data_IF_523240628571
#
_entry.id   IF_523240628571
#
_cell.length_a   1.000
_cell.length_b   1.000
_cell.length_c   1.000
_cell.angle_alpha   90.00
_cell.angle_beta   90.00
_cell.angle_gamma   90.00
#
_symmetry.space_group_name_H-M   'P 1'
#
loop_
_entity.id
_entity.type
_entity.pdbx_description
1 polymer ?
#
# COMPACT_ATOMS: atom_id res chain seq x y z
N UNK A 1 12.75 5.14 -8.85
CA UNK A 1 12.83 6.06 -7.56
C UNK A 1 14.13 7.35 -7.98
N UNK A 2 14.88 7.20 -8.42
CA UNK A 2 15.49 8.17 -8.76
C UNK A 2 14.53 9.17 -10.17
N UNK A 3 14.40 8.81 -10.89
CA UNK A 3 13.16 9.09 -12.08
C UNK A 3 12.11 10.09 -11.18
N UNK A 4 11.66 9.30 -10.35
CA UNK A 4 10.50 9.57 -9.40
C UNK A 4 10.83 10.46 -8.34
N UNK A 5 12.28 10.94 -8.03
CA UNK A 5 12.23 12.28 -7.35
C UNK A 5 12.72 13.38 -8.30
N UNK A 6 13.36 12.69 -9.14
CA UNK A 6 13.21 14.11 -10.26
C UNK A 6 12.29 14.52 -11.20
N UNK A 7 10.91 14.11 -11.30
CA UNK A 7 9.88 14.44 -11.28
C UNK A 7 9.21 14.93 -10.57
N UNK A 8 9.28 14.11 -9.33
CA UNK A 8 8.08 14.87 -8.12
C UNK A 8 9.57 16.92 -7.80
N UNK A 9 10.44 16.65 -7.56
CA UNK A 9 11.19 17.75 -7.37
C UNK A 9 10.82 18.77 -8.43
N UNK A 10 10.65 18.76 -9.88
CA UNK A 10 9.84 19.21 -10.80
C UNK A 10 8.42 19.34 -10.42
N UNK A 11 7.53 19.11 -10.08
CA UNK A 11 6.17 19.31 -9.41
C UNK A 11 6.22 20.23 -8.41
N UNK A 12 6.89 19.99 -7.43
CA UNK A 12 7.71 21.00 -6.07
C UNK A 12 7.37 22.43 -6.62
N UNK A 13 8.79 22.73 -7.70
CA UNK A 13 8.77 23.37 -8.42
C UNK A 13 7.95 24.42 -8.92
N UNK A 14 7.25 23.47 -9.29
CA UNK A 14 6.19 24.38 -10.33
C UNK A 14 4.57 24.63 -9.21
N UNK A 15 4.54 24.20 -7.58
CA UNK A 15 3.56 24.62 -6.76
C UNK A 15 3.28 25.96 -7.18
N UNK A 16 1.77 25.92 -6.87
CA UNK A 16 1.62 27.70 -6.43
C UNK A 16 0.99 27.66 -5.18
N UNK A 17 0.91 29.04 -4.89
CA UNK A 17 -0.18 29.31 -3.62
C UNK A 17 -1.31 28.48 -3.37
N UNK A 18 -1.37 28.46 -2.09
CA UNK A 18 -2.93 27.96 -1.19
C UNK A 18 -3.77 29.36 -2.17
N UNK A 19 -5.01 28.83 -3.49
CA UNK A 19 -6.01 29.89 -3.21
C UNK A 19 -7.35 29.38 -3.20
N UNK A 20 -7.52 29.55 -2.08
CA UNK A 20 -9.24 29.00 -1.22
C UNK A 20 -9.67 30.86 -0.77
N UNK A 21 -10.81 30.71 -1.08
CA UNK A 21 -11.63 31.22 0.01
C UNK A 21 -11.25 31.78 1.16
N UNK A 22 -10.78 30.96 2.27
CA UNK A 22 -10.15 30.83 3.74
C UNK A 22 -8.62 31.24 3.42
N UNK A 23 -8.24 32.01 3.83
CA UNK A 23 -7.25 32.97 3.59
C UNK A 23 -6.41 32.23 4.87
N UNK A 24 -6.06 31.03 5.55
CA UNK A 24 -5.87 30.76 6.46
C UNK A 24 -4.11 30.47 6.02
N UNK A 25 -3.12 30.39 5.04
CA UNK A 25 -1.89 29.73 4.59
C UNK A 25 -1.08 30.84 4.15
N UNK A 26 -0.76 31.87 4.55
CA UNK A 26 0.16 33.02 4.58
C UNK A 26 0.68 32.54 2.95
N UNK A 27 1.52 33.51 2.27
CA UNK A 27 2.39 33.68 1.28
C UNK A 27 3.48 33.17 1.47
N UNK A 28 3.80 33.38 3.08
CA UNK A 28 5.11 33.19 3.34
C UNK A 28 5.15 31.40 4.33
N UNK A 29 4.40 31.02 4.32
CA UNK A 29 3.65 29.55 4.85
C UNK A 29 3.90 28.70 3.54
N UNK A 30 3.41 29.09 2.68
CA UNK A 30 3.99 28.65 1.37
C UNK A 30 4.61 28.30 0.51
N UNK A 31 5.86 29.63 1.05
CA UNK A 31 7.18 29.62 0.42
C UNK A 31 8.34 28.59 1.46
N UNK A 32 7.64 28.45 2.68
CA UNK A 32 8.62 27.90 3.76
C UNK A 32 7.97 26.39 3.78
N UNK A 33 7.05 25.66 2.96
CA UNK A 33 6.39 24.44 2.84
C UNK A 33 7.13 24.36 1.52
N UNK A 34 7.44 24.68 0.34
CA UNK A 34 7.58 24.47 -0.59
C UNK A 34 9.46 24.39 -0.75
N UNK A 35 9.72 25.03 -0.02
CA UNK A 35 11.27 25.35 0.57
C UNK A 35 12.08 23.92 1.53
N UNK A 36 11.17 23.57 2.31
CA UNK A 36 10.96 22.00 3.36
C UNK A 36 11.27 21.07 2.05
N UNK A 37 10.27 21.37 1.16
CA UNK A 37 9.57 19.89 0.33
C UNK A 37 11.16 19.65 -0.75
N UNK A 38 11.51 20.70 -1.35
CA UNK A 38 12.43 20.91 -1.83
C UNK A 38 14.24 20.50 -1.97
N UNK A 39 14.17 20.87 -0.36
CA UNK A 39 15.24 20.58 0.30
C UNK A 39 14.85 18.95 0.80
N UNK A 40 14.38 18.35 0.97
CA UNK A 40 13.53 16.92 1.01
C UNK A 40 13.89 16.24 0.10
N UNK A 41 13.21 16.48 -1.24
CA UNK A 41 13.84 15.97 -2.85
C UNK A 41 15.53 16.09 -2.88
N UNK A 42 16.47 16.97 -2.51
CA UNK A 42 17.59 16.73 -2.42
C UNK A 42 18.61 16.28 -1.80
N UNK A 43 17.95 16.21 -0.17
CA UNK A 43 18.84 15.47 0.46
C UNK A 43 18.20 13.56 0.17
N UNK A 44 17.50 13.29 -0.33
CA UNK A 44 16.66 12.28 -0.78
C UNK A 44 17.16 11.60 -1.84
N UNK A 45 17.67 12.71 -2.71
CA UNK A 45 18.65 12.33 -4.09
C UNK A 45 19.72 11.69 -3.93
N UNK A 46 20.27 12.64 -2.67
CA UNK A 46 21.83 12.36 -2.38
C UNK A 46 21.69 11.41 -1.80
N UNK A 47 21.32 10.49 -1.03
CA UNK A 47 21.59 9.55 -0.25
C UNK A 47 21.16 8.45 -1.55
N UNK A 48 19.77 8.63 -2.00
CA UNK A 48 19.60 7.53 -3.43
C UNK A 48 20.89 7.69 -4.25
N UNK A 49 22.40 8.50 -4.72
CA UNK A 49 23.36 8.35 -5.66
C UNK A 49 23.92 7.59 -4.98
N UNK A 50 24.36 7.97 -4.08
CA UNK A 50 24.92 7.35 -2.77
C UNK A 50 24.91 5.53 -2.54
N UNK A 51 23.77 5.16 -2.29
CA UNK A 51 23.22 3.91 -2.24
C UNK A 51 23.37 3.38 -3.74
N UNK A 52 22.83 3.77 -4.69
CA UNK A 52 23.10 3.36 -6.39
C UNK A 52 24.64 3.24 -6.23
N UNK A 53 25.94 4.68 -6.23
CA UNK A 53 26.99 3.97 -6.54
C UNK A 53 27.65 2.53 -5.59
N UNK A 54 27.08 2.40 -4.29
CA UNK A 54 27.40 1.30 -3.64
C UNK A 54 26.85 0.09 -4.05
N UNK A 55 25.57 -0.20 -4.59
CA UNK A 55 24.71 -1.47 -5.03
C UNK A 55 26.09 -1.55 -6.73
N UNK A 56 26.16 -0.91 -7.20
CA UNK A 56 26.98 -0.57 -8.59
C UNK A 56 27.96 -1.35 -8.30
N UNK A 57 29.43 -0.65 -7.27
CA UNK A 57 30.25 -1.73 -7.04
C UNK A 57 30.25 -2.80 -5.99
N UNK A 58 28.98 -3.03 -5.49
CA UNK A 58 29.08 -3.88 -4.86
C UNK A 58 28.67 -5.64 -5.53
N UNK A 59 27.66 -5.07 -6.83
CA UNK A 59 27.31 -5.95 -7.62
C UNK A 59 28.36 -6.45 -8.59
N UNK A 60 29.48 -5.50 -8.88
CA UNK A 60 30.49 -5.88 -9.49
C UNK A 60 31.73 -6.42 -9.36
N UNK A 61 31.84 -6.06 -7.73
CA UNK A 61 33.01 -7.00 -6.98
C UNK A 61 32.22 -8.49 -6.86
N UNK A 62 31.02 -8.78 -6.74
CA UNK A 62 30.40 -10.35 -6.46
C UNK A 62 30.45 -11.12 -7.82
N UNK A 63 30.51 -9.84 -8.76
CA UNK A 63 29.88 -10.79 -10.37
C UNK A 63 31.54 -11.09 -10.69
N UNK A 64 32.31 -10.61 -10.57
CA UNK A 64 33.82 -10.44 -10.35
C UNK A 64 34.65 -11.84 -9.43
N UNK A 65 34.32 -11.94 -8.47
CA UNK A 65 34.27 -12.90 -7.51
C UNK A 65 33.69 -14.16 -7.79
N UNK A 66 32.21 -13.99 -8.57
CA UNK A 66 31.53 -15.77 -8.68
C UNK A 66 31.88 -15.69 -10.42
N UNK A 67 32.92 -15.40 -11.19
CA UNK A 67 33.70 -15.58 -12.62
C UNK A 67 31.81 -15.45 -13.59
N UNK A 68 31.51 -14.48 -13.33
CA UNK A 68 30.02 -13.54 -14.10
C UNK A 68 30.82 -13.21 -14.94
N UNK A 69 29.93 -13.83 -16.52
CA UNK A 69 30.61 -13.25 -17.63
C UNK A 69 29.83 -11.88 -17.49
N UNK A 70 30.95 -10.64 -17.97
CA UNK A 70 30.91 -9.29 -18.28
C UNK A 70 30.41 -8.51 -16.66
N UNK A 71 31.09 -8.57 -15.62
CA UNK A 71 30.71 -8.55 -14.70
C UNK A 71 30.09 -6.81 -14.65
N UNK A 72 30.91 -5.79 -15.69
CA UNK A 72 30.31 -4.33 -15.79
C UNK A 72 29.21 -4.19 -15.78
N UNK A 73 28.60 -4.99 -16.31
CA UNK A 73 26.95 -5.21 -17.06
C UNK A 73 25.83 -4.28 -16.00
N UNK A 74 26.53 -4.74 -14.79
CA UNK A 74 25.36 -3.98 -13.29
C UNK A 74 26.00 -2.50 -13.49
N UNK A 75 26.99 -2.48 -13.94
CA UNK A 75 27.08 -0.40 -13.89
C UNK A 75 26.77 0.48 -14.86
N UNK A 76 26.26 0.40 -16.14
CA UNK A 76 26.21 1.34 -17.02
C UNK A 76 25.05 1.68 -16.89
N UNK A 77 24.36 1.51 -16.06
CA UNK A 77 22.42 2.12 -15.70
C UNK A 77 22.56 3.51 -14.82
N UNK A 78 23.29 3.73 -13.80
CA UNK A 78 23.69 4.77 -12.74
C UNK A 78 23.66 6.09 -13.70
N UNK A 79 25.61 5.37 -14.69
CA UNK A 79 25.74 7.02 -15.56
C UNK A 79 24.78 7.25 -16.44
N UNK A 80 23.88 6.25 -16.87
CA UNK A 80 22.77 6.30 -18.56
C UNK A 80 21.77 7.63 -17.15
N UNK A 81 21.26 6.98 -16.07
CA UNK A 81 20.27 7.96 -15.27
C UNK A 81 20.73 9.41 -14.52
N UNK A 82 22.37 9.22 -14.72
CA UNK A 82 22.63 10.53 -14.34
C UNK A 82 23.32 11.53 -15.66
N UNK A 83 23.09 11.50 -16.57
CA UNK A 83 24.16 11.86 -18.18
C UNK A 83 22.74 13.44 -18.14
N UNK A 84 22.69 14.19 -17.79
CA UNK A 84 22.82 15.33 -18.18
C UNK A 84 24.65 15.81 -17.61
N UNK A 85 25.93 15.12 -18.15
CA UNK A 85 27.16 15.98 -17.64
C UNK A 85 27.99 15.63 -19.10
N UNK A 86 28.02 17.16 -19.28
CA UNK A 86 28.61 17.39 -20.67
C UNK A 86 30.12 16.30 -20.80
N UNK A 87 30.50 16.30 -21.97
CA UNK A 87 31.63 16.02 -22.51
C UNK A 87 32.65 16.41 -22.07
N UNK A 88 33.27 15.64 -21.08
CA UNK A 88 34.60 16.23 -20.75
C UNK A 88 34.60 15.95 -19.29
N UNK A 89 33.92 15.13 -18.45
CA UNK A 89 34.19 15.20 -17.44
C UNK A 89 35.05 13.74 -17.40
N UNK A 90 36.09 14.03 -16.60
CA UNK A 90 37.06 12.77 -15.74
C UNK A 90 36.69 11.49 -15.34
N UNK A 91 36.87 10.29 -15.49
CA UNK A 91 36.38 8.90 -14.82
C UNK A 91 36.05 9.44 -13.53
N UNK A 92 35.06 9.35 -12.81
CA UNK A 92 35.01 9.70 -11.68
C UNK A 92 35.69 8.49 -10.82
N UNK A 93 36.40 8.62 -9.63
CA UNK A 93 37.26 7.55 -9.19
C UNK A 93 36.21 6.86 -8.50
N UNK A 94 35.92 5.65 -9.16
CA UNK A 94 34.97 4.75 -8.64
C UNK A 94 35.47 4.35 -6.97
N UNK A 95 34.67 5.20 -5.91
CA UNK A 95 34.97 4.52 -4.73
C UNK A 95 34.72 2.99 -3.95
N UNK A 96 35.51 2.32 -3.17
CA UNK A 96 35.36 1.28 -3.25
C UNK A 96 34.05 0.85 -2.42
N UNK A 97 33.03 0.01 -2.30
CA UNK A 97 31.88 0.02 -1.92
C UNK A 97 31.59 -0.11 -0.52
N UNK A 98 32.87 -0.33 0.24
CA UNK A 98 33.12 -0.83 1.95
C UNK A 98 33.63 0.72 2.13
N UNK A 99 33.88 1.88 1.42
CA UNK A 99 33.98 3.33 1.16
C UNK A 99 32.79 4.05 1.29
N UNK A 100 31.99 3.46 0.52
CA UNK A 100 30.78 4.30 -0.06
C UNK A 100 29.92 3.83 1.68
N UNK A 101 29.86 2.71 1.77
CA UNK A 101 29.26 2.50 3.13
C UNK A 101 29.41 2.90 4.45
N UNK A 102 30.60 3.26 4.39
CA UNK A 102 31.23 4.39 5.99
C UNK A 102 30.75 5.36 5.32
N UNK A 103 30.62 5.66 3.89
CA UNK A 103 30.60 7.37 3.74
C UNK A 103 29.05 7.76 3.07
N UNK A 104 28.15 7.19 4.00
CA UNK A 104 26.84 7.17 3.30
C UNK A 104 26.10 8.66 4.29
N UNK A 105 25.60 9.28 3.25
CA UNK A 105 25.06 10.85 3.71
C UNK A 105 24.12 10.43 5.07
N UNK A 106 24.39 9.43 6.52
CA UNK A 106 23.15 9.70 7.31
C UNK A 106 22.53 11.09 7.50
N UNK A 107 23.52 11.78 8.07
CA UNK A 107 22.60 13.34 7.87
C UNK A 107 22.11 13.87 7.28
N UNK A 108 21.88 13.78 6.11
CA UNK A 108 21.08 14.06 4.73
C UNK A 108 19.29 13.44 5.16
N UNK A 109 19.57 11.87 5.55
CA UNK A 109 18.38 10.66 5.71
C UNK A 109 17.40 11.60 7.37
N UNK A 110 18.39 12.16 8.18
CA UNK A 110 17.62 12.86 9.15
C UNK A 110 17.33 13.93 9.32
N UNK A 111 17.87 15.15 8.48
CA UNK A 111 17.22 16.40 7.88
C UNK A 111 16.27 15.75 7.08
N UNK A 112 16.42 15.23 6.06
CA UNK A 112 14.61 14.73 5.54
C UNK A 112 13.98 14.17 6.07
N UNK A 113 13.85 13.45 7.02
CA UNK A 113 13.34 13.09 8.36
C UNK A 113 12.64 14.06 9.23
N UNK A 114 13.38 15.02 9.47
CA UNK A 114 13.01 15.97 10.53
C UNK A 114 12.22 17.40 9.72
N UNK A 115 12.58 17.38 8.35
CA UNK A 115 11.54 18.49 7.42
C UNK A 115 10.27 18.02 7.44
N UNK A 116 10.70 16.07 6.85
CA UNK A 116 8.75 15.56 6.48
C UNK A 116 8.43 15.37 8.29
N UNK A 117 8.46 15.40 9.27
CA UNK A 117 7.99 15.48 10.74
C UNK A 117 7.48 16.41 10.80
N UNK A 118 8.18 17.71 10.36
CA UNK A 118 7.72 19.17 10.63
C UNK A 118 6.50 19.37 9.68
N UNK A 119 6.45 19.30 8.72
CA UNK A 119 5.33 19.36 7.39
C UNK A 119 4.22 17.98 7.82
N UNK A 120 4.34 17.25 8.50
CA UNK A 120 3.35 16.35 8.98
C UNK A 120 2.35 16.61 9.91
N UNK A 121 2.95 17.33 10.63
CA UNK A 121 2.33 17.81 11.91
C UNK A 121 1.31 19.65 11.97
N UNK A 122 1.20 19.87 10.61
CA UNK A 122 0.88 20.48 10.41
C UNK A 122 -0.82 20.01 10.00
N UNK A 123 -1.49 21.03 10.85
CA UNK A 123 -2.92 20.63 11.21
C UNK A 123 -3.75 20.43 9.51
N UNK A 124 -3.33 20.83 8.64
CA UNK A 124 -4.26 21.06 7.63
C UNK A 124 -3.67 20.39 6.31
N UNK A 125 -3.58 19.38 6.26
CA UNK A 125 -3.22 18.33 5.12
C UNK A 125 -4.42 18.37 3.77
N UNK A 126 -4.28 19.32 2.71
CA UNK A 126 -5.07 19.19 1.92
C UNK A 126 -4.95 17.48 0.64
N UNK A 127 -5.80 16.83 0.73
CA UNK A 127 -5.68 15.55 0.00
C UNK A 127 -5.33 15.85 -1.41
N UNK A 128 -6.41 17.09 -2.06
CA UNK A 128 -5.50 17.58 -3.78
C UNK A 128 -4.50 18.01 -3.98
N UNK A 129 -3.67 19.14 -2.94
CA UNK A 129 -2.57 19.67 -3.13
C UNK A 129 -1.49 18.99 -2.38
N UNK A 130 -1.54 18.49 -1.32
CA UNK A 130 -0.33 17.71 -0.54
C UNK A 130 0.25 15.97 -1.02
N UNK A 131 -0.24 15.66 -1.77
CA UNK A 131 -0.23 14.58 -2.91
C UNK A 131 1.88 14.77 -2.92
N UNK A 132 2.18 15.96 -3.32
CA UNK A 132 4.03 15.75 -3.56
C UNK A 132 4.30 15.00 -1.93
N UNK A 133 3.80 15.66 -0.43
CA UNK A 133 4.32 15.91 0.59
C UNK A 133 4.32 14.12 0.86
N UNK A 134 2.81 13.08 0.61
CA UNK A 134 2.76 11.75 0.87
C UNK A 134 3.94 10.97 -0.12
N UNK A 135 3.94 11.21 -1.43
CA UNK A 135 4.70 10.98 -1.90
C UNK A 135 6.07 10.75 -1.85
N UNK A 136 6.82 11.81 -0.86
CA UNK A 136 8.24 11.88 -0.36
C UNK A 136 7.99 11.44 0.72
N UNK A 137 7.08 11.49 1.85
CA UNK A 137 6.85 10.51 2.77
C UNK A 137 7.14 8.73 2.84
N UNK A 138 6.87 8.13 1.44
CA UNK A 138 6.45 7.10 0.88
C UNK A 138 8.37 7.21 0.56
N UNK A 139 8.64 7.71 -0.78
CA UNK A 139 10.38 7.60 -1.24
C UNK A 139 11.02 7.74 0.60
N UNK A 140 10.85 8.68 0.92
CA UNK A 140 11.64 8.20 2.32
C UNK A 140 11.82 6.68 2.94
N UNK A 141 10.32 6.36 3.55
CA UNK A 141 10.42 4.81 3.84
C UNK A 141 10.99 4.05 2.87
N UNK A 142 11.19 4.16 1.73
CA UNK A 142 11.40 3.39 0.65
C UNK A 142 13.27 3.33 1.14
N UNK A 143 13.93 4.47 1.25
CA UNK A 143 15.17 4.87 0.94
C UNK A 143 15.88 4.31 2.34
N UNK A 144 14.85 4.65 3.19
CA UNK A 144 15.65 3.78 4.52
C UNK A 144 15.34 2.12 4.61
N UNK A 145 14.12 2.03 4.20
CA UNK A 145 14.15 0.37 4.03
C UNK A 145 15.30 -0.42 2.61
N UNK A 146 15.46 0.15 1.82
CA UNK A 146 16.70 -0.22 0.68
C UNK A 146 18.24 0.00 1.43
N UNK A 147 18.34 0.90 2.27
CA UNK A 147 19.39 1.58 2.59
C UNK A 147 19.54 0.17 3.93
N UNK A 148 18.77 0.16 5.19
CA UNK A 148 18.79 -1.37 5.57
C UNK A 148 19.24 -2.92 5.08
N UNK A 149 18.25 -2.89 3.87
CA UNK A 149 18.31 -4.18 3.08
C UNK A 149 19.69 -4.61 2.19
N UNK A 150 20.39 -3.38 2.16
CA UNK A 150 21.74 -3.55 1.21
C UNK A 150 22.82 -3.09 2.51
N UNK A 151 22.64 -3.55 3.90
CA UNK A 151 23.83 -3.52 4.81
C UNK A 151 23.92 -1.62 5.02
N UNK A 152 23.28 -0.78 4.51
CA UNK A 152 24.31 0.36 4.49
C UNK A 152 23.61 1.32 5.91
N UNK A 153 22.43 1.04 6.39
CA UNK A 153 21.98 1.10 7.41
C UNK A 153 22.36 -0.33 8.44
N UNK A 154 22.40 0.06 9.80
CA UNK A 154 22.72 -1.13 10.72
C UNK A 154 21.00 -1.06 10.88
N UNK A 155 20.83 -2.44 12.21
CA UNK A 155 19.45 -2.44 12.67
C UNK A 155 18.97 -1.16 13.62
N UNK A 156 20.09 -0.51 14.58
CA UNK A 156 20.17 0.55 15.19
C UNK A 156 19.70 1.74 14.54
N UNK A 157 20.37 1.79 13.30
CA UNK A 157 20.08 2.76 12.81
C UNK A 157 18.61 2.93 11.94
N UNK A 158 18.15 1.58 11.88
CA UNK A 158 16.67 1.23 11.14
C UNK A 158 16.05 1.56 12.65
N UNK A 159 15.63 0.97 13.57
CA UNK A 159 15.04 1.01 14.25
C UNK A 159 14.68 2.55 14.56
N UNK A 160 15.91 3.29 14.86
CA UNK A 160 15.98 4.71 15.34
C UNK A 160 14.92 5.70 14.30
N UNK A 161 15.14 5.23 13.12
CA UNK A 161 13.89 6.09 12.41
C UNK A 161 12.59 5.58 12.40
N UNK A 162 12.41 3.96 12.58
CA UNK A 162 11.00 3.58 13.27
C UNK A 162 10.72 3.85 14.37
N UNK A 163 11.23 3.44 15.42
CA UNK A 163 10.52 4.01 16.31
C UNK A 163 10.32 5.06 17.35
N UNK A 164 11.16 6.41 16.28
CA UNK A 164 10.24 7.66 16.26
C UNK A 164 9.05 8.29 16.76
N UNK A 165 8.48 8.67 17.58
CA UNK A 165 7.33 9.22 18.10
C UNK A 165 6.43 9.37 16.95
N UNK A 166 5.19 9.07 16.71
CA UNK A 166 3.86 9.27 15.77
C UNK A 166 4.54 9.03 14.30
N UNK A 167 5.62 8.48 14.13
CA UNK A 167 6.28 8.12 13.35
C UNK A 167 5.49 6.57 12.37
N UNK A 168 4.67 6.24 12.77
CA UNK A 168 3.91 4.57 12.73
C UNK A 168 2.67 5.08 11.66
N UNK A 169 2.42 5.84 12.87
CA UNK A 169 0.68 6.53 12.58
C UNK A 169 0.78 7.33 11.48
N UNK A 170 1.93 8.01 10.97
CA UNK A 170 1.98 9.29 10.02
C UNK A 170 2.65 8.66 8.22
N UNK A 171 3.60 7.09 8.77
CA UNK A 171 3.28 6.47 8.15
C UNK A 171 2.39 5.71 7.26
N UNK A 172 1.49 5.44 8.17
CA UNK A 172 -0.09 4.71 7.76
C UNK A 172 -0.84 5.02 7.26
N UNK A 173 -1.02 6.49 7.55
CA UNK A 173 -1.63 8.25 6.99
C UNK A 173 -1.33 8.23 5.67
N UNK A 174 0.00 8.32 5.46
CA UNK A 174 0.39 8.61 4.08
C UNK A 174 0.53 7.83 3.50
N UNK A 175 0.79 5.96 3.79
CA UNK A 175 0.64 5.54 2.98
C UNK A 175 -0.72 4.96 2.19
N UNK A 176 -1.61 4.93 2.87
CA UNK A 176 -3.17 4.98 2.62
C UNK A 176 -3.16 6.31 1.57
N UNK A 177 -3.19 7.77 2.12
CA UNK A 177 -3.17 8.74 1.03
C UNK A 177 -2.94 8.72 0.10
N UNK A 178 -1.53 8.17 -0.12
CA UNK A 178 -1.24 8.01 -1.47
C UNK A 178 -1.28 7.15 -2.48
N UNK A 179 -1.64 5.87 -1.90
CA UNK A 179 -2.71 4.99 -2.61
C UNK A 179 -4.05 5.34 -2.99
N UNK A 180 -4.93 6.29 -2.16
CA UNK A 180 -6.07 6.48 -2.52
C UNK A 180 -6.39 7.34 -3.47
N UNK A 181 -5.20 8.53 -3.46
CA UNK A 181 -5.20 9.53 -4.55
C UNK A 181 -4.59 10.02 -5.35
N UNK A 182 -3.42 8.97 -5.54
CA UNK A 182 -2.48 9.05 -6.32
C UNK A 182 -2.46 7.51 -7.31
N UNK A 183 -2.65 6.56 -7.20
CA UNK A 183 -3.42 5.89 -7.63
C UNK A 183 -4.02 5.25 -8.71
N UNK A 184 -4.68 5.80 -10.03
CA UNK A 184 -4.97 5.41 -10.88
C UNK A 184 -6.13 4.37 -10.65
N UNK A 185 -4.67 3.27 -10.68
CA UNK A 185 -5.10 1.86 -11.19
C UNK A 185 -6.10 1.23 -10.17
N UNK A 186 -6.34 1.67 -8.93
CA UNK A 186 -7.04 1.12 -7.68
C UNK A 186 -8.33 1.97 -7.82
N UNK A 187 -9.53 1.97 -8.52
CA UNK A 187 -10.94 2.50 -8.63
C UNK A 187 -11.72 1.51 -7.60
N UNK A 188 -11.52 0.25 -7.54
CA UNK A 188 -12.42 -0.51 -6.61
C UNK A 188 -12.37 0.03 -5.41
N UNK A 189 -12.95 -0.19 -5.18
CA UNK A 189 -12.95 0.40 -3.12
C UNK A 189 -12.40 -1.05 -2.49
N UNK A 190 -12.42 -2.15 -2.91
CA UNK A 190 -11.86 -3.61 -2.42
C UNK A 190 -10.57 -3.74 -1.97
N UNK A 191 -9.88 -2.74 -2.80
CA UNK A 191 -8.01 -2.93 -2.65
C UNK A 191 -8.04 -1.72 -1.27
N UNK A 192 -8.76 -0.79 -0.80
CA UNK A 192 -8.61 -0.33 0.44
C UNK A 192 -8.61 -1.35 1.68
N UNK A 193 -8.78 -2.68 1.50
CA UNK A 193 -8.86 -3.39 2.24
C UNK A 193 -7.30 -3.85 2.92
N UNK A 194 -7.25 -3.34 3.95
CA UNK A 194 -5.49 -3.67 4.85
C UNK A 194 -4.68 -4.91 4.41
N UNK A 195 -5.36 -5.80 4.64
CA UNK A 195 -5.07 -6.81 3.85
C UNK A 195 -4.28 -7.20 2.33
N UNK A 196 -4.88 -6.22 1.68
CA UNK A 196 -4.57 -6.52 0.18
C UNK A 196 -3.81 -5.03 0.25
N UNK A 197 -4.16 -4.00 0.78
CA UNK A 197 -3.38 -2.64 0.70
C UNK A 197 -1.93 -3.39 1.17
N UNK A 198 -1.90 -4.43 2.44
CA UNK A 198 -0.36 -4.85 2.54
C UNK A 198 0.71 -5.34 1.81
N UNK A 199 -0.45 -6.64 1.09
CA UNK A 199 0.38 -7.48 -0.23
C UNK A 199 0.48 -6.41 -1.14
N UNK A 200 0.32 -5.61 -1.91
CA UNK A 200 0.56 -4.92 -2.84
C UNK A 200 2.18 -4.49 -2.85
N UNK A 201 3.03 -4.69 -3.59
CA UNK A 201 3.98 -4.32 -4.00
C UNK A 201 4.88 -2.56 -3.71
N UNK A 202 3.88 -1.83 -3.91
CA UNK A 202 4.26 -0.35 -3.33
C UNK A 202 4.22 -0.38 -1.86
N UNK A 203 3.80 -1.01 -1.12
CA UNK A 203 3.71 -1.46 0.21
C UNK A 203 4.61 -1.94 1.16
N UNK A 204 6.10 -2.85 0.24
CA UNK A 204 6.48 -3.20 0.88
C UNK A 204 7.59 -2.79 2.01
N UNK A 205 8.27 -1.59 1.28
CA UNK A 205 8.47 -0.79 2.59
C UNK A 205 7.73 -0.69 3.81
N UNK A 206 6.94 -0.38 3.79
CA UNK A 206 5.79 -0.77 5.09
C UNK A 206 6.13 -1.80 5.61
N UNK A 207 5.63 -2.54 5.45
CA UNK A 207 5.42 -4.13 5.84
C UNK A 207 7.17 -4.50 6.68
N UNK A 208 8.28 -4.47 6.06
CA UNK A 208 9.33 -4.57 6.50
C UNK A 208 10.03 -3.54 8.11
N UNK A 209 9.46 -2.23 7.94
CA UNK A 209 9.29 -1.44 8.55
C UNK A 209 8.06 -2.13 9.68
N UNK A 210 6.59 -2.76 9.31
CA UNK A 210 6.28 -3.57 10.60
C UNK A 210 7.15 -4.58 11.36
N UNK A 211 7.44 -5.44 10.45
CA UNK A 211 8.53 -6.63 10.80
C UNK A 211 9.22 -6.37 12.30
N UNK A 212 9.70 -5.30 12.20
CA UNK A 212 10.83 -4.56 13.26
C UNK A 212 10.43 -3.90 14.27
N UNK A 213 9.25 -3.07 14.06
CA UNK A 213 8.24 -1.98 15.29
C UNK A 213 7.59 -3.55 16.30
N UNK A 214 7.53 -3.14 17.59
CA UNK A 214 6.77 -4.08 18.64
C UNK A 214 5.08 -3.99 18.39
N UNK A 215 4.22 -5.19 19.08
CA UNK A 215 3.15 -4.78 18.95
C UNK A 215 2.17 -4.22 18.69
N UNK A 216 2.11 -3.33 20.04
CA UNK A 216 1.98 -1.71 19.88
C UNK A 216 1.58 -0.80 18.78
N UNK A 217 3.01 -0.68 18.74
CA UNK A 217 2.83 0.19 17.30
C UNK A 217 2.54 -0.79 15.90
N UNK A 218 2.61 -1.96 16.04
CA UNK A 218 1.84 -2.41 14.72
C UNK A 218 0.11 -2.18 14.45
N UNK A 219 -0.44 -2.29 16.29
CA UNK A 219 -1.69 -2.02 16.08
C UNK A 219 -1.95 -0.71 15.71
N UNK A 220 -1.49 0.69 16.40
CA UNK A 220 -1.48 1.88 16.00
C UNK A 220 -1.28 2.29 14.19
N UNK A 221 -0.16 1.05 13.68
CA UNK A 221 -0.25 1.41 12.40
C UNK A 221 -1.54 0.98 11.59
N UNK A 222 -1.93 -0.56 12.41
CA UNK A 222 -3.58 -0.95 10.98
C UNK A 222 -4.92 0.04 11.77
N UNK A 223 -4.47 0.52 13.07
CA UNK A 223 -5.45 1.18 13.48
C UNK A 223 -5.73 2.66 12.52
N UNK A 224 -4.78 3.13 12.22
CA UNK A 224 -4.38 4.58 11.47
C UNK A 224 -4.91 4.23 10.29
N UNK A 225 -4.53 2.96 9.57
CA UNK A 225 -5.10 2.85 7.76
C UNK A 225 -6.46 2.69 8.17
N UNK A 226 -7.23 2.19 9.08
CA UNK A 226 -8.65 1.67 8.94
C UNK A 226 -9.38 3.41 9.43
N UNK A 227 -8.76 3.84 10.59
CA UNK A 227 -9.01 5.63 10.52
C UNK A 227 -9.28 6.34 9.17
N UNK A 228 -7.85 6.12 8.39
CA UNK A 228 -7.87 6.92 7.25
C UNK A 228 -9.03 7.05 5.92
N UNK A 229 -8.94 6.04 6.10
CA UNK A 229 -10.16 4.96 5.42
C UNK A 229 -11.73 5.57 5.81
N UNK A 230 -11.53 5.35 7.04
CA UNK A 230 -12.97 5.58 7.75
C UNK A 230 -12.98 7.02 7.78
N UNK A 231 -12.05 8.16 7.83
CA UNK A 231 -12.46 9.62 8.02
C UNK A 231 -12.91 9.77 6.07
N UNK A 232 -12.06 9.53 4.95
CA UNK A 232 -12.26 9.41 3.69
C UNK A 232 -13.45 8.88 3.12
N UNK A 233 -14.33 8.20 3.58
CA UNK A 233 -15.90 7.18 3.37
C UNK A 233 -16.22 8.16 4.45
N UNK A 234 -16.45 8.87 5.61
CA UNK A 234 -17.03 10.01 5.84
C UNK A 234 -17.36 11.18 5.56
N UNK A 235 -16.39 11.92 5.18
CA UNK A 235 -16.47 12.87 4.11
C UNK A 235 -17.13 12.89 2.65
N UNK A 236 -17.23 11.78 2.06
CA UNK A 236 -17.76 11.68 0.96
C UNK A 236 -19.26 11.59 1.07
N UNK A 237 -20.25 11.50 -0.29
CA UNK A 237 -21.73 11.34 0.13
C UNK A 237 -21.86 9.65 -0.65
N UNK A 238 -22.65 9.46 0.75
CA UNK A 238 -23.17 7.97 0.02
C UNK A 238 -24.97 8.29 0.51
N UNK A 239 -25.50 7.17 -0.21
CA UNK A 239 -27.26 6.97 0.09
C UNK A 239 -27.39 5.69 -0.08
N UNK A 240 -26.54 4.89 0.72
CA UNK A 240 -26.91 3.61 0.96
C UNK A 240 -27.43 3.13 2.47
N UNK A 241 -28.19 1.81 2.20
CA UNK A 241 -28.79 1.07 3.53
C UNK A 241 -27.60 1.19 4.95
N UNK A 242 -26.43 0.48 4.53
CA UNK A 242 -25.60 0.47 5.38
C UNK A 242 -24.70 1.93 6.10
N UNK A 243 -24.78 2.61 5.12
CA UNK A 243 -24.16 4.58 5.44
C UNK A 243 -25.44 4.99 6.48
N UNK A 244 -26.58 4.74 6.16
CA UNK A 244 -27.68 5.36 7.37
C UNK A 244 -27.32 4.77 8.40
N UNK A 245 -26.52 3.71 8.64
CA UNK A 245 -26.28 3.30 10.42
C UNK A 245 -24.82 3.40 10.66
N UNK A 246 -23.79 3.25 9.32
CA UNK A 246 -22.69 3.51 9.99
C UNK A 246 -21.57 4.77 9.96
N UNK A 247 -21.89 6.03 9.14
CA UNK A 247 -21.11 7.19 9.34
C UNK A 247 -21.21 7.47 10.64
N UNK A 248 -21.96 7.55 11.86
CA UNK A 248 -22.36 7.92 12.93
C UNK A 248 -21.50 6.85 13.75
N UNK A 249 -21.51 5.69 13.80
CA UNK A 249 -20.49 4.82 14.34
C UNK A 249 -18.90 5.23 13.70
N UNK A 250 -18.76 5.11 12.95
CA UNK A 250 -17.24 5.81 12.49
C UNK A 250 -16.83 6.57 13.31
N UNK A 251 -17.49 7.95 12.79
CA UNK A 251 -17.37 9.46 13.52
C UNK A 251 -16.78 9.28 14.66
N UNK A 252 -17.81 8.41 15.74
CA UNK A 252 -17.50 8.44 16.56
C UNK A 252 -16.57 7.88 17.42
N UNK A 253 -16.17 6.91 16.64
CA UNK A 253 -14.74 5.66 17.10
C UNK A 253 -13.53 6.15 16.14
N UNK A 254 -13.56 6.84 15.52
CA UNK A 254 -12.18 6.96 14.65
C UNK A 254 -12.23 8.74 14.75
N UNK A 255 -12.99 9.53 14.83
CA UNK A 255 -12.41 11.23 14.90
C UNK A 255 -11.54 11.58 16.03
N UNK A 256 -11.96 11.10 17.29
CA UNK A 256 -10.99 11.52 18.37
C UNK A 256 -9.89 10.23 18.97
N UNK A 257 -9.99 9.13 17.77
CA UNK A 257 -9.31 7.84 18.49
C UNK A 257 -9.80 7.37 19.38
N UNK A 258 -11.78 7.25 19.44
CA UNK A 258 -12.47 6.56 20.98
C UNK A 258 -11.84 5.29 20.91
N UNK A 259 -11.67 4.36 19.83
CA UNK A 259 -11.81 3.12 19.65
C UNK A 259 -10.29 2.97 20.01
N UNK A 260 -9.59 3.04 19.89
CA UNK A 260 -7.66 2.69 19.95
C UNK A 260 -8.06 3.20 21.23
N UNK A 261 -8.21 4.17 22.13
CA UNK A 261 -8.05 4.42 23.36
C UNK A 261 -8.65 3.77 24.24
N UNK A 262 -9.86 3.08 24.11
CA UNK A 262 -10.45 2.34 24.81
C UNK A 262 -9.88 1.14 25.07
N UNK A 263 -9.58 0.52 23.74
CA UNK A 263 -8.85 -0.70 23.63
C UNK A 263 -7.60 -0.60 24.44
N UNK A 264 -6.55 0.31 24.23
CA UNK A 264 -5.52 0.29 25.07
C UNK A 264 -5.48 0.83 26.27
N UNK A 265 -6.98 1.24 26.96
CA UNK A 265 -6.88 1.56 28.38
C UNK A 265 -7.26 0.26 29.06
N UNK A 266 -8.11 -0.51 28.09
CA UNK A 266 -8.54 -1.55 28.73
C UNK A 266 -9.83 -1.61 30.30
N UNK A 267 -9.60 -0.53 30.86
CA UNK A 267 -10.27 -0.59 32.17
C UNK A 267 -11.80 -0.67 31.65
N UNK A 268 -11.95 0.47 30.39
CA UNK A 268 -13.38 0.12 30.13
C UNK A 268 -13.36 0.89 28.64
N UNK A 269 -15.04 -0.06 27.88
CA UNK A 269 -14.89 0.24 26.64
C UNK A 269 -15.67 1.59 26.66
N UNK A 270 -16.42 2.26 27.30
CA UNK A 270 -17.24 3.24 27.65
C UNK A 270 -18.53 2.81 26.33
N UNK A 271 -20.01 3.07 27.37
CA UNK A 271 -20.99 2.72 27.06
C UNK A 271 -21.36 3.08 25.51
N UNK A 272 -20.98 4.36 25.26
CA UNK A 272 -21.08 4.75 23.43
C UNK A 272 -20.21 3.81 22.94
N UNK A 273 -18.74 3.58 22.91
CA UNK A 273 -17.98 2.56 22.01
C UNK A 273 -18.72 1.28 22.26
N UNK A 274 -19.23 0.64 23.04
CA UNK A 274 -20.06 -0.42 22.98
C UNK A 274 -21.29 -0.47 22.25
N UNK A 275 -21.66 0.11 22.29
CA UNK A 275 -23.30 0.96 21.31
C UNK A 275 -23.01 1.04 20.04
N UNK A 276 -21.99 1.40 19.40
CA UNK A 276 -21.52 1.66 18.61
C UNK A 276 -21.21 0.62 17.60
N UNK A 277 -20.22 -0.19 18.16
CA UNK A 277 -19.63 -1.38 18.13
C UNK A 277 -20.86 -2.82 17.57
N UNK A 278 -21.63 -2.54 18.70
CA UNK A 278 -22.82 -3.59 18.82
C UNK A 278 -23.94 -3.43 17.57
N UNK A 279 -24.37 -1.92 17.29
CA UNK A 279 -24.73 -1.29 15.87
C UNK A 279 -23.62 -1.88 14.80
N UNK A 280 -22.96 -1.70 14.29
CA UNK A 280 -21.78 -2.25 13.40
C UNK A 280 -22.57 -3.52 13.28
N UNK A 281 -22.29 -4.90 14.36
CA UNK A 281 -22.25 -5.76 14.28
C UNK A 281 -24.12 -6.51 13.95
N UNK A 282 -24.84 -5.99 14.74
CA UNK A 282 -26.54 -6.07 14.30
C UNK A 282 -26.18 -5.80 12.58
N UNK A 283 -26.08 -4.67 12.45
CA UNK A 283 -26.12 -4.04 10.56
C UNK A 283 -25.22 -4.91 9.85
N UNK A 284 -23.90 -5.53 10.22
CA UNK A 284 -22.92 -6.67 9.63
C UNK A 284 -23.79 -8.04 9.67
N UNK A 285 -24.63 -8.91 10.13
CA UNK A 285 -25.36 -9.42 10.30
C UNK A 285 -26.98 -9.57 9.41
N UNK A 286 -27.43 -8.88 9.72
CA UNK A 286 -28.54 -8.06 8.81
C UNK A 286 -28.51 -9.17 7.31
N UNK A 287 -29.21 -9.95 7.08
CA UNK A 287 -29.12 -10.79 5.96
C UNK A 287 -29.85 -9.75 4.62
N UNK A 288 -30.69 -8.70 5.01
CA UNK A 288 -31.53 -7.75 4.34
C UNK A 288 -30.17 -6.81 4.14
N UNK A 289 -30.15 -6.19 4.76
CA UNK A 289 -28.76 -5.10 4.35
C UNK A 289 -27.71 -5.83 3.76
N UNK A 290 -27.28 -7.33 3.89
CA UNK A 290 -25.79 -8.25 3.19
C UNK A 290 -26.55 -8.23 1.81
N UNK A 291 -27.80 -8.76 1.66
CA UNK A 291 -27.95 -9.05 0.33
C UNK A 291 -28.62 -8.09 -0.63
N UNK A 292 -28.72 -6.73 -0.22
CA UNK A 292 -29.11 -5.75 -0.97
C UNK A 292 -27.41 -4.48 -1.46
N UNK A 293 -26.30 -5.38 -0.22
CA UNK A 293 -25.43 -4.49 -0.46
C UNK A 293 -23.86 -4.76 -0.79
N UNK A 294 -24.17 -6.90 -0.48
CA UNK A 294 -22.78 -7.55 -0.50
C UNK A 294 -22.01 -7.12 -1.88
N UNK A 295 -22.46 -6.45 -2.79
CA UNK A 295 -21.51 -6.12 -3.88
C UNK A 295 -19.87 -5.44 -3.79
N UNK A 296 -19.64 -4.37 -4.41
CA UNK A 296 -18.44 -3.30 -3.66
C UNK A 296 -19.21 -2.35 -2.76
N UNK A 297 -20.05 -2.62 -1.95
CA UNK A 297 -20.22 -1.89 -0.47
C UNK A 297 -19.01 -1.19 0.44
N UNK A 298 -19.15 -0.11 0.03
CA UNK A 298 -17.33 0.64 0.88
C UNK A 298 -17.61 0.38 2.26
N UNK A 299 -19.39 0.23 2.51
CA UNK A 299 -19.04 0.06 3.93
C UNK A 299 -19.77 -0.92 4.70
N UNK A 300 -19.86 -1.63 3.86
CA UNK A 300 -19.62 -3.28 4.24
C UNK A 300 -18.45 -3.65 5.02
N UNK A 301 -17.35 -3.33 3.87
CA UNK A 301 -16.10 -3.70 3.49
C UNK A 301 -15.46 -2.87 5.05
N UNK A 302 -15.86 -1.75 5.09
CA UNK A 302 -15.18 -0.89 6.35
C UNK A 302 -15.55 -1.37 7.77
N UNK A 303 -16.89 -1.63 7.55
CA UNK A 303 -17.80 -2.27 9.47
C UNK A 303 -16.67 -4.11 9.34
N UNK A 304 -16.79 -4.46 7.86
CA UNK A 304 -16.22 -5.70 8.33
C UNK A 304 -14.50 -5.91 8.80
N UNK A 305 -13.75 -4.81 8.25
CA UNK A 305 -12.47 -4.73 8.71
C UNK A 305 -12.61 -3.78 9.93
N UNK A 306 -12.89 -3.23 10.38
CA UNK A 306 -13.19 -2.50 11.80
C UNK A 306 -13.33 -3.75 12.75
N UNK A 307 -14.35 -4.57 12.27
CA UNK A 307 -14.68 -5.75 13.25
C UNK A 307 -13.12 -6.60 13.17
N UNK A 308 -12.94 -7.21 12.13
CA UNK A 308 -12.14 -7.70 11.75
C UNK A 308 -10.58 -7.12 13.20
N UNK A 309 -10.43 -6.47 12.69
CA UNK A 309 -8.97 -5.55 13.73
C UNK A 309 -9.71 -5.53 15.40
N UNK A 310 -10.50 -5.54 15.87
CA UNK A 310 -10.69 -5.31 17.15
C UNK A 310 -10.81 -7.06 17.20
N UNK A 311 -11.17 -7.81 16.82
CA UNK A 311 -10.82 -9.51 16.96
C UNK A 311 -9.42 -9.93 16.58
N UNK A 312 -9.32 -9.76 15.65
CA UNK A 312 -7.92 -10.28 15.45
C UNK A 312 -6.63 -9.84 16.06
N UNK A 313 -7.09 -8.45 16.66
CA UNK A 313 -5.40 -7.73 16.99
C UNK A 313 -5.73 -7.81 18.92
N UNK A 314 -6.95 -7.64 19.43
CA UNK A 314 -7.26 -7.83 21.35
C UNK A 314 -8.18 -9.19 21.36
N UNK A 315 -8.84 -9.56 20.65
CA UNK A 315 -9.90 -10.55 21.20
C UNK A 315 -9.06 -11.89 21.77
N UNK A 316 -8.52 -12.23 20.44
CA UNK A 316 -7.42 -13.53 20.07
C UNK A 316 -6.23 -13.20 21.00
N UNK A 317 -5.60 -12.54 21.38
CA UNK A 317 -4.56 -11.95 22.77
C UNK A 317 -5.49 -12.90 23.82
N UNK A 318 -4.14 -13.47 24.94
CA UNK A 318 -3.99 -13.77 26.22
C UNK A 318 -4.33 -12.71 26.91
N UNK A 319 -4.59 -11.18 26.37
CA UNK A 319 -4.81 -10.24 27.47
C UNK A 319 -6.41 -10.56 27.82
N UNK A 320 -6.35 -10.34 29.05
CA UNK A 320 -8.14 -10.52 29.93
C UNK A 320 -8.06 -9.44 30.34
N UNK A 321 -8.68 -8.25 29.96
CA UNK A 321 -9.19 -7.04 30.74
C UNK A 321 -10.49 -6.90 30.66
N UNK A 322 -11.51 -6.29 31.36
CA UNK A 322 -13.24 -5.95 31.09
C UNK A 322 -13.50 -5.70 29.84
N UNK A 323 -12.80 -4.93 29.07
CA UNK A 323 -13.52 -4.41 28.05
C UNK A 323 -13.08 -5.89 26.71
N UNK A 324 -12.31 -6.36 27.36
CA UNK A 324 -12.04 -7.59 26.15
C UNK A 324 -13.15 -8.72 26.61
N UNK A 325 -13.27 -8.94 27.90
CA UNK A 325 -14.15 -9.56 28.15
C UNK A 325 -15.81 -9.57 27.72
N UNK A 326 -15.80 -8.42 27.73
CA UNK A 326 -17.58 -7.91 26.94
C UNK A 326 -17.56 -7.67 25.87
N UNK A 327 -16.31 -7.23 24.60
CA UNK A 327 -16.61 -7.45 23.61
C UNK A 327 -16.04 -9.24 23.15
N UNK A 328 -15.81 -9.90 23.55
CA UNK A 328 -15.96 -11.22 23.25
C UNK A 328 -16.97 -11.90 23.59
N UNK A 329 -18.17 -11.57 24.33
CA UNK A 329 -19.46 -12.08 24.46
C UNK A 329 -19.93 -11.42 23.10
N UNK A 330 -19.38 -10.45 22.37
CA UNK A 330 -20.28 -9.74 21.25
C UNK A 330 -19.92 -10.51 19.69
N UNK A 331 -18.84 -11.31 20.04
CA UNK A 331 -18.02 -11.61 18.70
C UNK A 331 -18.03 -13.37 18.74
N UNK A 332 -18.87 -13.56 18.36
CA UNK A 332 -19.62 -14.96 17.90
C UNK A 332 -19.37 -15.54 16.62
N UNK A 333 -19.51 -16.80 16.65
CA UNK A 333 -18.99 -17.50 15.28
C UNK A 333 -19.52 -17.25 14.17
N UNK A 334 -20.82 -16.68 14.33
CA UNK A 334 -21.54 -16.18 13.00
C UNK A 334 -21.31 -14.60 12.67
N UNK A 335 -20.53 -13.92 13.50
CA UNK A 335 -19.72 -12.78 12.74
C UNK A 335 -19.16 -12.83 12.31
N UNK A 336 -18.11 -13.97 12.92
CA UNK A 336 -16.05 -14.08 12.72
C UNK A 336 -16.61 -14.91 11.51
N UNK A 337 -17.41 -15.52 10.93
CA UNK A 337 -17.96 -16.28 9.56
C UNK A 337 -17.97 -15.61 8.55
N UNK A 338 -18.85 -14.41 9.23
CA UNK A 338 -19.09 -13.20 7.76
C UNK A 338 -17.77 -12.27 7.79
N UNK A 339 -17.15 -12.07 8.78
CA UNK A 339 -15.97 -11.28 8.48
C UNK A 339 -14.86 -11.69 7.57
N UNK A 340 -14.56 -13.12 7.76
CA UNK A 340 -14.01 -13.82 7.24
C UNK A 340 -14.58 -13.96 5.78
N UNK A 341 -15.70 -14.07 5.65
CA UNK A 341 -16.20 -14.20 4.06
C UNK A 341 -16.06 -13.03 3.05
N UNK A 342 -16.22 -11.65 3.93
CA UNK A 342 -16.15 -10.39 3.47
C UNK A 342 -14.75 -10.07 3.03
N UNK A 343 -13.88 -10.53 3.78
CA UNK A 343 -11.83 -10.15 3.71
C UNK A 343 -11.92 -11.35 2.58
N UNK A 344 -12.33 -12.74 2.50
CA UNK A 344 -12.10 -13.56 1.92
C UNK A 344 -12.43 -12.84 0.33
N UNK A 345 -13.97 -12.98 0.27
CA UNK A 345 -14.11 -12.44 -0.92
C UNK A 345 -13.43 -10.98 -1.91
N UNK A 346 -13.34 -10.08 -1.02
CA UNK A 346 -12.01 -8.61 -0.95
C UNK A 346 -11.01 -9.63 -1.84
N UNK A 347 -10.45 -10.31 -1.31
CA UNK A 347 -9.34 -10.75 -1.83
C UNK A 347 -9.70 -11.56 -3.26
N UNK A 348 -10.38 -12.71 -3.48
CA UNK A 348 -10.42 -12.92 -4.55
C UNK A 348 -10.98 -12.11 -5.80
N UNK A 349 -12.10 -10.96 -5.33
CA UNK A 349 -12.29 -10.62 -6.73
C UNK A 349 -11.09 -9.34 -6.41
N UNK A 350 -10.07 -9.26 -6.23
CA UNK A 350 -8.94 -8.18 -6.58
C UNK A 350 -8.17 -9.01 -7.24
N UNK A 351 -7.98 -10.34 -7.04
CA UNK A 351 -7.30 -11.36 -7.98
C UNK A 351 -7.16 -11.05 -9.25
N UNK A 352 -8.78 -11.58 -9.63
CA UNK A 352 -9.23 -11.68 -10.58
C UNK A 352 -9.30 -10.16 -12.00
N UNK A 353 -9.36 -9.05 -10.69
CA UNK A 353 -9.10 -7.73 -11.35
C UNK A 353 -8.11 -7.42 -11.40
N UNK A 354 -7.06 -8.05 -11.38
CA UNK A 354 -5.25 -7.56 -11.36
C UNK A 354 -5.01 -8.57 -12.48
N UNK A 355 -5.74 -9.75 -12.83
CA UNK A 355 -4.96 -10.30 -13.78
C UNK A 355 -6.69 -10.00 -15.35
N UNK A 356 -7.37 -9.27 -15.07
CA UNK A 356 -8.18 -8.97 -16.30
C UNK A 356 -7.17 -7.27 -16.32
N UNK A 357 -6.55 -6.94 -15.63
CA UNK A 357 -6.01 -5.26 -15.86
C UNK A 357 -4.58 -5.62 -16.52
N UNK A 358 -4.45 -7.07 -16.36
CA UNK A 358 -2.75 -7.28 -17.03
C UNK A 358 -3.32 -7.61 -18.42
N UNK A 359 -4.49 -8.60 -18.85
CA UNK A 359 -4.81 -8.77 -19.85
C UNK A 359 -5.13 -7.58 -21.16
N UNK A 360 -5.70 -6.49 -20.28
CA UNK A 360 -6.01 -5.08 -20.92
C UNK A 360 -4.81 -4.21 -21.40
N UNK A 361 -3.60 -4.15 -20.04
CA UNK A 361 -2.95 -2.89 -20.35
C UNK A 361 -2.10 -3.03 -21.11
N UNK A 362 -1.25 -4.50 -21.01
CA UNK A 362 -0.20 -4.83 -21.71
C UNK A 362 0.44 -6.24 -21.28
N UNK A 363 1.11 -7.06 -22.37
CA UNK A 363 1.99 -8.81 -22.42
C UNK A 363 3.54 -7.85 -21.78
N UNK A 364 3.74 -7.45 -20.70
CA UNK A 364 5.23 -7.46 -20.34
C UNK A 364 5.91 -8.18 -20.63
N UNK A 365 6.01 -9.38 -20.58
CA UNK A 365 6.81 -10.24 -20.89
C UNK A 365 7.44 -10.43 -22.72
N UNK A 366 6.34 -10.05 -23.28
CA UNK A 366 6.44 -9.88 -24.59
C UNK A 366 7.41 -8.51 -25.08
N UNK A 367 7.51 -7.83 -24.17
CA UNK A 367 8.52 -6.40 -24.03
C UNK A 367 9.75 -5.76 -23.73
N UNK A 368 9.95 -7.27 -22.80
CA UNK A 368 11.60 -7.11 -21.58
C UNK A 368 12.58 -7.17 -22.44
N UNK A 369 13.17 -6.29 -22.86
CA UNK A 369 14.22 -6.02 -24.00
C UNK A 369 15.71 -7.31 -23.06
N UNK A 370 15.34 -7.49 -22.24
CA UNK A 370 16.03 -8.14 -20.82
C UNK A 370 15.85 -10.17 -20.82
N UNK A 371 14.83 -10.48 -21.74
CA UNK A 371 14.96 -11.48 -21.95
C UNK A 371 15.91 -11.86 -23.24
N UNK A 372 16.22 -13.01 -22.69
CA UNK A 372 16.89 -14.08 -24.45
C UNK A 372 16.00 -14.24 -25.47
N UNK A 373 14.94 -14.33 -25.18
CA UNK A 373 13.63 -14.62 -25.56
C UNK A 373 12.22 -14.08 -25.42
N UNK A 374 11.64 -13.37 -25.34
CA UNK A 374 10.53 -12.84 -25.54
C UNK A 374 9.55 -13.74 -25.48
N UNK A 375 8.47 -14.15 -24.10
CA UNK A 375 7.66 -14.79 -24.24
C UNK A 375 6.00 -14.65 -25.56
N UNK A 376 6.09 -15.34 -26.29
CA UNK A 376 4.76 -15.40 -27.42
C UNK A 376 3.53 -15.09 -26.69
N UNK A 377 2.50 -14.27 -26.77
CA UNK A 377 1.53 -13.43 -26.06
C UNK A 377 0.62 -15.06 -26.29
N UNK A 378 0.95 -15.80 -27.06
CA UNK A 378 -0.25 -17.26 -26.72
C UNK A 378 0.39 -17.81 -25.93
N UNK A 379 1.96 -17.92 -25.61
CA UNK A 379 2.59 -19.06 -24.45
C UNK A 379 2.11 -18.37 -23.18
N UNK A 380 1.99 -16.96 -23.50
CA UNK A 380 1.93 -16.24 -21.63
C UNK A 380 0.15 -16.25 -21.46
N UNK A 381 -0.57 -16.31 -22.45
CA UNK A 381 -1.91 -16.64 -22.11
C UNK A 381 -2.43 -17.90 -21.42
N UNK A 382 -1.80 -19.28 -22.16
CA UNK A 382 -1.81 -20.13 -22.01
C UNK A 382 -1.30 -20.72 -20.31
N UNK A 383 -0.32 -19.96 -20.29
CA UNK A 383 0.31 -19.85 -18.56
C UNK A 383 -0.66 -18.56 -17.94
N UNK A 384 -1.32 -18.15 -18.13
CA UNK A 384 -2.39 -17.21 -17.52
C UNK A 384 -3.60 -18.06 -17.38
N UNK A 385 -3.89 -18.45 -18.42
CA UNK A 385 -4.83 -19.63 -18.07
C UNK A 385 -4.89 -20.94 -17.00
N UNK A 386 -3.55 -21.46 -17.15
CA UNK A 386 -3.47 -22.17 -16.09
C UNK A 386 -3.17 -21.79 -14.58
N UNK A 387 -2.80 -20.77 -14.76
CA UNK A 387 -2.81 -19.98 -13.86
C UNK A 387 -4.26 -19.62 -12.62
N UNK A 388 -5.08 -19.34 -13.67
CA UNK A 388 -6.48 -19.18 -13.63
C UNK A 388 -6.97 -20.38 -12.22
N UNK A 389 -6.78 -21.65 -12.79
CA UNK A 389 -7.07 -23.03 -11.72
C UNK A 389 -6.60 -23.04 -10.37
N UNK A 390 -6.13 -21.86 -10.39
CA UNK A 390 -4.86 -22.35 -9.30
C UNK A 390 -4.43 -21.00 -8.05
N UNK A 391 -5.64 -19.88 -8.64
CA UNK A 391 -5.41 -19.00 -7.98
C UNK A 391 -5.70 -18.89 -6.10
N UNK A 392 -4.85 -18.59 -5.55
CA UNK A 392 -4.89 -18.41 -3.64
C UNK A 392 -6.27 -17.85 -3.22
N UNK A 393 -6.41 -16.80 -3.62
CA UNK A 393 -7.35 -16.21 -3.50
C UNK A 393 -8.77 -16.86 -3.31
N UNK A 394 -8.69 -17.07 -4.43
CA UNK A 394 -9.85 -17.99 -5.05
C UNK A 394 -10.38 -19.08 -3.80
N UNK A 395 -9.54 -20.05 -4.25
CA UNK A 395 -9.25 -21.25 -3.40
C UNK A 395 -9.50 -20.74 -1.19
N UNK A 396 -9.02 -20.15 -1.41
CA UNK A 396 -9.28 -19.40 -0.33
C UNK A 396 -10.47 -19.53 0.46
N UNK A 397 -11.10 -18.47 -0.60
CA UNK A 397 -12.63 -18.02 -0.63
C UNK A 397 -13.50 -19.22 -0.96
N UNK A 398 -13.44 -20.14 -1.77
CA UNK A 398 -14.12 -21.07 -1.84
C UNK A 398 -14.71 -22.12 -0.58
N UNK A 399 -13.74 -22.31 0.13
CA UNK A 399 -13.16 -22.63 1.38
C UNK A 399 -13.79 -22.21 2.50
N UNK A 400 -14.46 -20.99 2.43
CA UNK A 400 -15.13 -19.95 3.22
C UNK A 400 -16.55 -20.03 2.82
N UNK A 401 -16.57 -20.03 1.68
CA UNK A 401 -18.06 -20.10 1.36
C UNK A 401 -19.24 -21.26 1.65
N UNK A 402 -18.18 -22.49 2.00
CA UNK A 402 -18.08 -24.05 2.59
C UNK A 402 -18.92 -24.00 3.91
N UNK A 403 -18.53 -23.17 5.06
CA UNK A 403 -18.93 -22.85 5.90
C UNK A 403 -20.32 -21.48 6.30
N UNK A 404 -20.73 -21.02 5.28
CA UNK A 404 -21.96 -19.93 5.25
C UNK A 404 -23.17 -21.32 4.61
N UNK A 405 -24.12 -20.75 5.08
CA UNK A 405 -25.68 -21.05 5.15
C UNK A 405 -25.63 -21.31 3.90
N UNK A 406 -26.82 -21.92 3.33
CA UNK A 406 -26.77 -22.50 1.85
C UNK A 406 -27.57 -21.37 0.85
N UNK A 407 -28.12 -20.29 1.70
CA UNK A 407 -28.46 -19.15 0.78
C UNK A 407 -27.42 -18.42 0.21
N UNK A 408 -26.70 -18.04 1.22
CA UNK A 408 -25.05 -16.80 0.49
C UNK A 408 -24.07 -17.88 0.12
N UNK A 409 -23.66 -18.83 0.24
CA UNK A 409 -23.27 -19.98 -0.27
C UNK A 409 -23.53 -19.66 -2.17
N UNK A 410 -24.71 -20.09 -2.57
CA UNK A 410 -24.95 -20.43 -3.83
C UNK A 410 -24.97 -19.06 -4.62
N UNK A 411 -24.82 -17.67 -3.85
CA UNK A 411 -24.74 -16.32 -4.32
C UNK A 411 -23.50 -16.43 -4.43
N UNK A 412 -22.43 -16.70 -3.57
CA UNK A 412 -20.98 -16.45 -3.63
C UNK A 412 -20.60 -17.30 -4.92
N UNK A 413 -20.61 -18.44 -5.01
CA UNK A 413 -20.75 -19.71 -5.64
C UNK A 413 -20.89 -18.59 -7.05
N UNK A 414 -21.98 -18.12 -7.59
CA UNK A 414 -22.54 -17.72 -9.07
C UNK A 414 -21.90 -16.39 -9.22
N UNK A 415 -21.48 -15.36 -8.30
CA UNK A 415 -20.69 -14.37 -8.49
C UNK A 415 -18.97 -15.06 -8.88
N UNK A 416 -18.59 -15.97 -8.09
CA UNK A 416 -17.51 -16.32 -8.86
C UNK A 416 -17.09 -16.79 -10.08
N UNK A 417 -17.99 -17.75 -10.41
CA UNK A 417 -18.52 -18.60 -11.77
C UNK A 417 -18.58 -17.47 -12.54
N UNK A 418 -19.15 -16.58 -12.26
CA UNK A 418 -19.52 -15.55 -13.42
C UNK A 418 -18.07 -14.70 -13.96
N UNK A 419 -17.37 -14.26 -12.71
CA UNK A 419 -16.52 -13.38 -12.66
C UNK A 419 -14.84 -14.36 -13.45
N UNK A 420 -15.01 -15.72 -13.46
CA UNK A 420 -13.99 -16.44 -13.67
C UNK A 420 -14.41 -17.05 -15.11
N UNK A 421 -15.60 -16.95 -15.54
CA UNK A 421 -15.89 -17.21 -16.80
C UNK A 421 -15.93 -15.99 -17.88
N UNK A 422 -15.75 -14.75 -17.26
CA UNK A 422 -15.74 -13.44 -17.84
C UNK A 422 -14.31 -13.52 -18.32
N UNK A 423 -13.54 -13.71 -17.42
CA UNK A 423 -12.14 -13.57 -17.29
C UNK A 423 -11.64 -14.28 -19.07
N UNK A 424 -11.96 -16.00 -18.45
CA UNK A 424 -11.93 -16.43 -19.68
C UNK A 424 -12.42 -16.41 -20.93
N UNK A 425 -13.49 -16.04 -21.16
CA UNK A 425 -13.75 -15.37 -22.36
C UNK A 425 -13.25 -13.88 -22.92
N UNK A 426 -12.39 -12.93 -21.84
CA UNK A 426 -11.63 -12.23 -22.41
C UNK A 426 -10.57 -12.65 -23.08
N UNK A 427 -9.65 -13.88 -22.56
CA UNK A 427 -8.26 -14.78 -22.93
C UNK A 427 -8.99 -14.92 -24.17
N UNK A 428 -9.78 -15.38 -24.61
CA UNK A 428 -10.93 -16.32 -25.43
C UNK A 428 -10.82 -15.01 -26.89
N UNK A 429 -11.45 -13.52 -25.99
CA UNK A 429 -11.26 -12.55 -27.34
C UNK A 429 -9.89 -12.06 -27.89
N UNK A 430 -8.91 -12.52 -27.03
CA UNK A 430 -7.63 -12.19 -27.06
C UNK A 430 -6.84 -13.01 -27.98
N UNK A 431 -6.66 -14.02 -27.43
CA UNK A 431 -6.06 -15.31 -28.55
C UNK A 431 -6.41 -15.49 -30.09
N UNK A 432 -7.22 -15.25 -30.99
CA UNK A 432 -7.27 -15.30 -31.77
C UNK A 432 -6.53 -13.56 -32.76
N UNK A 433 -6.19 -12.97 -32.18
CA UNK A 433 -5.56 -11.81 -32.38
C UNK A 433 -4.12 -12.22 -32.54
N UNK A 434 -3.73 -13.14 -31.89
CA UNK A 434 -2.24 -13.46 -32.12
C UNK A 434 -1.68 -14.78 -32.89
N UNK A 435 -3.17 -15.54 -33.10
CA UNK A 435 -2.82 -16.61 -34.03
C UNK A 435 -2.22 -16.62 -35.37
N UNK A 436 -2.06 -15.60 -35.94
CA UNK A 436 -1.49 -15.03 -36.92
C UNK A 436 -0.49 -14.11 -37.05
N UNK A 437 0.31 -13.90 -36.22
CA UNK A 437 1.34 -12.53 -35.86
C UNK A 437 2.54 -13.53 -35.85
N UNK A 438 2.56 -14.73 -36.21
CA UNK A 438 3.96 -15.56 -35.95
C UNK A 438 4.68 -15.41 -37.50
N UNK A 439 4.32 -15.28 -38.59
CA UNK A 439 4.25 -15.85 -39.63
C UNK A 439 5.18 -14.61 -40.90
N UNK A 440 6.14 -13.78 -40.33
CA UNK A 440 6.65 -13.03 -41.41
C UNK A 440 8.20 -12.93 -41.15
N UNK A 441 9.13 -13.97 -40.39
CA UNK A 441 10.59 -13.57 -40.91
C UNK A 441 10.19 -15.11 -41.75
N UNK A 442 10.17 -14.56 -42.76
CA UNK A 442 10.75 -15.62 -44.05
C UNK A 442 9.98 -14.74 -45.11
N UNK A 443 11.22 -13.77 -45.82
CA UNK A 443 11.39 -13.45 -46.85
C UNK A 443 12.95 -11.92 -46.53
#
# INVERSE_FOLDING_TARGET
MFEDLYKLGKAIEKRKPRGGKDHSVSKEGHKITKARLTEVVQDLQAVHKASLQYLEGWLKRWAATNDVPKPNIFGNKILALTKKTSSGQKKDLTLDPDTIKYFLPKERLEKAFSNLSILSSSYNLDPNEDQQLWALHRLFIQTVDQAYKFNLLDLEDFEKYVKKRDYVTTAARFMFLHFTHSSKDYKNPLYRNSDILLELWYSSPFVNMLDVIDAPEKRKFLHEILKSDALDYISGRHDGLVEKHLVNSLKHLFEHNSLLSALEDGRSLGQANQRHIQKMIDVHLDDFIFDKEWGNSEGLRLMAQTLKFIDGTYLQTELSNPTISILREMFKDPLRNRIKLVSARAKAVVELEQISKYLHQSFPLRNDGRLQKPIPTLEELDLIEGHLEHLPAQQYYESVIKTQDDRHKSWCETENDEKMIALRGEIDRIRPKHVGSGSSWRS
#
